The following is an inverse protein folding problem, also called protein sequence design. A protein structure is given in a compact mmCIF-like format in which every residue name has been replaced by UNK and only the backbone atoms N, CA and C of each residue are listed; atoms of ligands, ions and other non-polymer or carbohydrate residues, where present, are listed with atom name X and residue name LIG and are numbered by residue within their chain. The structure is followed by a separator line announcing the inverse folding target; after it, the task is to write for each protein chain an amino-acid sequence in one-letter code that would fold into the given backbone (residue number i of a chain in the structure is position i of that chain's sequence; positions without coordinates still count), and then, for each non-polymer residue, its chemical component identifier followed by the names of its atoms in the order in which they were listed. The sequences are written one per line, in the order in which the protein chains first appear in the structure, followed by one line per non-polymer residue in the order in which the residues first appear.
data_IF_184494662304
#
_entry.id   IF_184494662304
#
_cell.length_a   1.000
_cell.length_b   1.000
_cell.length_c   1.000
_cell.angle_alpha   90.00
_cell.angle_beta   90.00
_cell.angle_gamma   90.00
#
_symmetry.space_group_name_H-M   'P 1'
#
loop_
_entity.id
_entity.type
_entity.pdbx_description
1 polymer ?
#
# COMPACT_ATOMS: atom_id res chain seq x y z
N UNK A 1 -13.23 -13.92 25.57
CA UNK A 1 -12.65 -14.04 25.12
C UNK A 1 -12.27 -13.72 23.81
N UNK A 2 -11.58 -12.64 23.01
CA UNK A 2 -11.38 -12.60 22.20
C UNK A 2 -11.76 -12.97 20.60
N UNK A 3 -12.89 -13.12 19.75
CA UNK A 3 -12.59 -13.52 19.21
C UNK A 3 -11.52 -13.50 17.68
N UNK A 4 -11.07 -14.25 16.58
CA UNK A 4 -10.32 -13.96 15.49
C UNK A 4 -10.89 -13.36 14.70
N UNK A 5 -10.88 -12.28 13.81
CA UNK A 5 -11.17 -11.63 12.92
C UNK A 5 -11.46 -12.80 11.46
N UNK A 6 -12.89 -12.60 11.22
CA UNK A 6 -13.75 -12.83 10.32
C UNK A 6 -13.15 -12.25 8.74
N UNK A 7 -12.32 -12.94 7.75
CA UNK A 7 -12.37 -12.29 6.54
C UNK A 7 -13.41 -12.70 5.72
N UNK A 8 -13.73 -10.84 5.08
CA UNK A 8 -14.81 -10.65 3.88
C UNK A 8 -14.18 -10.57 3.10
N UNK A 9 -14.07 -11.63 2.15
CA UNK A 9 -13.52 -11.80 0.96
C UNK A 9 -13.80 -11.10 -0.22
N UNK A 10 -14.88 -10.07 0.21
CA UNK A 10 -15.03 -8.48 -0.79
C UNK A 10 -14.72 -7.81 -0.71
N UNK A 11 -14.57 -7.45 0.70
CA UNK A 11 -14.17 -5.74 0.76
C UNK A 11 -12.32 -6.00 1.56
N UNK A 12 -12.52 -7.27 2.18
CA UNK A 12 -10.77 -6.94 2.96
C UNK A 12 -9.79 -7.73 2.16
N UNK A 13 -8.52 -7.02 1.76
CA UNK A 13 -7.34 -7.62 1.23
C UNK A 13 -7.24 -9.01 2.22
N UNK A 14 -6.49 -10.15 1.57
CA UNK A 14 -6.39 -11.10 2.00
C UNK A 14 -4.83 -10.57 3.41
N UNK A 15 -3.76 -10.10 3.02
CA UNK A 15 -2.80 -9.66 3.43
C UNK A 15 -3.12 -8.96 4.80
N UNK A 16 -4.10 -7.82 4.28
CA UNK A 16 -4.76 -7.05 5.24
C UNK A 16 -5.46 -8.28 6.61
N UNK A 17 -6.50 -8.88 6.22
CA UNK A 17 -6.80 -9.59 6.92
C UNK A 17 -5.65 -10.59 7.83
N UNK A 18 -4.94 -11.27 7.05
CA UNK A 18 -3.74 -12.33 7.90
C UNK A 18 -2.61 -11.34 8.77
N UNK A 19 -2.63 -9.92 8.47
CA UNK A 19 -2.22 -9.20 8.94
C UNK A 19 -2.83 -8.74 10.70
N UNK A 20 -4.30 -8.82 10.65
CA UNK A 20 -5.16 -8.81 11.50
C UNK A 20 -5.38 -9.93 12.19
N UNK A 21 -5.26 -11.36 11.91
CA UNK A 21 -4.93 -12.44 12.54
C UNK A 21 -3.69 -12.20 13.38
N UNK A 22 -2.47 -12.00 12.80
CA UNK A 22 -1.73 -11.75 13.70
C UNK A 22 -1.40 -11.22 14.71
N UNK A 23 -1.83 -9.85 14.71
CA UNK A 23 -1.84 -9.31 15.79
C UNK A 23 -2.84 -9.54 16.91
N UNK A 24 -4.40 -10.47 16.74
CA UNK A 24 -5.32 -10.85 17.53
C UNK A 24 -4.35 -12.24 17.84
N UNK A 25 -3.55 -13.01 17.27
CA UNK A 25 -2.93 -14.04 18.17
C UNK A 25 -1.92 -13.80 18.82
N UNK A 26 -1.30 -12.70 18.72
CA UNK A 26 0.13 -11.94 19.53
C UNK A 26 -0.90 -11.87 21.00
N UNK A 27 -2.15 -11.06 21.33
CA UNK A 27 -2.43 -10.33 21.99
C UNK A 27 -3.97 -10.62 22.70
N UNK A 28 -4.11 -11.96 21.81
CA UNK A 28 -5.28 -12.93 22.87
C UNK A 28 -4.68 -14.31 23.70
N UNK A 29 -5.33 -13.90 24.72
CA UNK A 29 -5.31 -15.07 26.15
C UNK A 29 -5.73 -16.48 26.20
N UNK A 30 -6.72 -16.87 24.53
CA UNK A 30 -6.23 -17.86 24.13
C UNK A 30 -5.52 -19.04 24.59
N UNK A 31 -5.44 -20.50 24.98
CA UNK A 31 -4.40 -21.16 25.04
C UNK A 31 -3.93 -21.40 23.32
N UNK A 32 -2.56 -21.33 23.36
CA UNK A 32 -1.73 -21.42 22.06
C UNK A 32 -2.24 -22.42 21.20
N UNK A 33 -2.53 -23.58 21.42
CA UNK A 33 -2.87 -24.86 20.87
C UNK A 33 -4.32 -24.57 20.22
N UNK A 34 -4.89 -24.05 20.78
CA UNK A 34 -6.77 -23.73 20.72
C UNK A 34 -6.94 -22.39 19.39
N UNK A 35 -5.68 -21.80 19.23
CA UNK A 35 -5.67 -20.38 18.59
C UNK A 35 -6.27 -20.94 16.92
N UNK A 36 -5.09 -22.02 16.70
CA UNK A 36 -5.37 -22.99 15.32
C UNK A 36 -7.14 -22.94 15.14
N UNK A 37 -7.71 -23.75 16.34
CA UNK A 37 -8.99 -24.29 15.69
C UNK A 37 -10.20 -22.79 15.81
N UNK A 38 -9.61 -22.09 16.85
CA UNK A 38 -10.45 -20.86 16.70
C UNK A 38 -10.45 -20.30 15.37
N UNK A 39 -9.72 -20.09 15.09
CA UNK A 39 -9.52 -19.22 13.77
C UNK A 39 -10.02 -19.98 12.60
N UNK A 40 -9.65 -21.72 12.51
CA UNK A 40 -10.53 -21.84 11.22
C UNK A 40 -12.01 -22.43 11.64
N UNK A 41 -12.61 -22.39 12.97
CA UNK A 41 -13.91 -21.86 13.12
C UNK A 41 -14.29 -20.35 12.10
N UNK A 42 -13.80 -19.31 12.10
CA UNK A 42 -13.92 -18.31 11.43
C UNK A 42 -13.64 -18.09 9.93
N UNK A 43 -12.94 -18.93 9.26
CA UNK A 43 -13.05 -19.15 8.05
C UNK A 43 -13.88 -19.08 7.22
N UNK A 44 -13.99 -18.01 6.10
CA UNK A 44 -15.51 -18.00 5.50
C UNK A 44 -15.68 -19.17 4.16
N UNK A 45 -16.95 -19.29 3.92
CA UNK A 45 -17.05 -20.37 3.32
C UNK A 45 -17.05 -20.13 1.56
N UNK A 46 -17.30 -18.02 1.97
CA UNK A 46 -17.09 -18.11 0.05
C UNK A 46 -15.55 -18.24 -0.48
N UNK A 47 -15.45 -18.36 -1.97
CA UNK A 47 -13.85 -18.98 -2.42
C UNK A 47 -13.89 -20.65 -1.79
N UNK A 48 -14.38 -21.33 -1.19
CA UNK A 48 -13.49 -22.22 -0.81
C UNK A 48 -12.61 -21.83 0.54
N UNK A 49 -12.58 -21.32 1.23
CA UNK A 49 -11.19 -20.43 2.00
C UNK A 49 -11.22 -21.91 3.18
N UNK A 50 -12.34 -22.01 3.60
CA UNK A 50 -12.35 -22.81 4.52
C UNK A 50 -12.10 -24.57 4.16
N UNK A 51 -12.76 -24.62 3.28
CA UNK A 51 -13.00 -26.23 2.16
C UNK A 51 -11.05 -26.32 2.00
N UNK A 52 -10.57 -25.35 1.72
CA UNK A 52 -8.78 -25.65 1.37
C UNK A 52 -8.07 -25.94 2.91
N UNK A 53 -8.41 -25.05 3.44
CA UNK A 53 -8.07 -25.76 5.19
C UNK A 53 -8.31 -26.95 5.58
N UNK A 54 -10.26 -26.90 5.56
CA UNK A 54 -9.86 -28.54 5.98
C UNK A 54 -9.61 -29.69 5.49
N UNK A 55 -9.26 -29.84 4.26
CA UNK A 55 -8.65 -30.27 3.21
C UNK A 55 -7.39 -30.67 3.47
N UNK A 56 -6.48 -29.68 3.77
CA UNK A 56 -4.94 -29.86 4.86
C UNK A 56 -5.64 -29.98 5.82
N UNK A 57 -6.57 -29.94 6.84
CA UNK A 57 -6.24 -30.62 7.50
C UNK A 57 -6.72 -32.31 8.03
N UNK A 58 -7.28 -32.51 7.10
CA UNK A 58 -7.63 -34.08 6.52
C UNK A 58 -6.43 -34.60 6.01
N UNK A 59 -5.44 -34.10 5.14
CA UNK A 59 -4.35 -34.80 4.34
C UNK A 59 -3.19 -34.14 5.59
N UNK A 60 -3.39 -34.65 6.95
CA UNK A 60 -2.10 -34.02 8.05
C UNK A 60 -1.09 -32.82 7.69
N UNK A 61 -1.16 -31.80 6.46
CA UNK A 61 -0.46 -30.68 6.64
C UNK A 61 -0.89 -29.83 7.55
N UNK A 62 -1.93 -29.30 8.02
CA UNK A 62 -2.56 -28.78 9.32
C UNK A 62 -2.46 -29.99 10.38
N UNK A 63 -1.86 -29.31 11.75
CA UNK A 63 -2.16 -29.84 12.69
C UNK A 63 -2.88 -28.75 13.66
N UNK A 64 -3.91 -28.81 13.53
CA UNK A 64 -4.54 -27.95 14.06
C UNK A 64 -4.78 -27.67 15.86
N UNK A 65 -4.20 -28.42 16.46
CA UNK A 65 -3.78 -28.53 17.81
C UNK A 65 -2.70 -28.42 18.33
N UNK A 66 -1.52 -27.94 17.52
CA UNK A 66 -0.64 -27.00 17.55
C UNK A 66 -0.50 -25.83 17.72
N UNK A 67 0.72 -25.13 18.40
CA UNK A 67 1.09 -23.56 18.85
C UNK A 67 1.44 -23.49 17.58
N UNK A 68 1.36 -23.96 16.31
CA UNK A 68 1.98 -22.99 15.43
C UNK A 68 1.03 -23.15 14.26
N UNK A 69 -0.31 -23.67 14.76
CA UNK A 69 -1.22 -24.07 13.61
C UNK A 69 -1.90 -23.01 12.70
N UNK A 70 -1.83 -21.50 13.18
CA UNK A 70 -2.32 -20.32 12.38
C UNK A 70 -1.23 -19.91 11.57
N UNK A 71 0.23 -20.41 12.10
CA UNK A 71 1.03 -20.63 10.10
C UNK A 71 0.84 -21.19 9.88
N UNK A 72 1.10 -23.07 9.97
CA UNK A 72 0.32 -23.73 8.70
C UNK A 72 -0.79 -23.53 7.75
N UNK A 73 -1.88 -22.71 8.89
CA UNK A 73 -2.98 -22.21 7.93
C UNK A 73 -2.78 -21.21 7.07
N UNK A 74 -2.11 -20.39 7.36
CA UNK A 74 -1.43 -19.18 6.33
C UNK A 74 -0.18 -19.78 5.45
N UNK A 75 0.66 -20.84 5.08
CA UNK A 75 1.18 -21.49 4.31
C UNK A 75 -0.09 -22.18 3.31
N UNK A 76 -0.94 -22.75 3.75
CA UNK A 76 -1.72 -23.08 3.18
C UNK A 76 -2.76 -22.02 2.02
N UNK A 77 -3.05 -21.12 2.79
CA UNK A 77 -3.55 -20.00 2.09
C UNK A 77 -2.95 -19.29 1.34
N UNK A 78 -1.75 -18.77 1.54
CA UNK A 78 -0.62 -18.11 0.68
C UNK A 78 -0.50 -18.33 -0.58
N UNK A 79 -0.82 -20.25 -0.53
CA UNK A 79 -1.04 -20.55 -2.09
C UNK A 79 -1.76 -20.14 -3.27
N UNK A 80 -2.91 -19.83 -2.72
CA UNK A 80 -4.10 -19.37 -3.46
C UNK A 80 -4.92 -17.68 -3.35
N UNK A 81 -3.97 -17.07 -1.88
CA UNK A 81 -4.33 -15.49 -2.12
C UNK A 81 -3.67 -14.77 -1.86
N UNK A 82 -2.31 -15.41 -1.59
CA UNK A 82 -1.17 -14.11 -1.25
C UNK A 82 -0.96 -13.79 -2.92
N UNK A 83 -1.11 -12.84 -3.21
CA UNK A 83 -0.73 -12.00 -4.59
C UNK A 83 0.49 -12.44 -4.89
N UNK A 84 0.98 -13.01 -6.29
CA UNK A 84 2.27 -13.64 -6.43
C UNK A 84 2.70 -12.26 -6.47
N UNK A 85 4.61 -12.21 -5.42
CA UNK A 85 5.26 -10.98 -5.62
C UNK A 85 5.85 -10.32 -6.56
N UNK A 86 5.92 -10.82 -8.12
CA UNK A 86 5.76 -10.16 -8.79
C UNK A 86 4.48 -9.51 -9.38
N UNK A 87 3.20 -10.04 -9.75
CA UNK A 87 1.95 -9.46 -9.98
C UNK A 87 1.53 -8.14 -9.15
N UNK A 88 2.10 -8.41 -7.83
CA UNK A 88 2.03 -6.87 -7.25
C UNK A 88 3.03 -5.95 -7.07
N UNK A 89 4.41 -6.29 -7.32
CA UNK A 89 5.54 -5.44 -8.01
C UNK A 89 5.30 -4.63 -9.09
N UNK A 90 4.57 -5.14 -9.93
CA UNK A 90 4.07 -5.03 -11.70
C UNK A 90 2.88 -3.91 -11.69
N UNK A 91 2.13 -4.52 -10.72
CA UNK A 91 0.57 -3.45 -10.19
C UNK A 91 1.40 -2.13 -9.59
N UNK A 92 1.77 -2.48 -8.38
CA UNK A 92 2.39 -1.03 -7.94
C UNK A 92 3.10 -0.23 -8.54
N UNK A 93 4.13 -0.96 -9.28
CA UNK A 93 5.05 0.12 -10.56
C UNK A 93 3.78 0.79 -11.93
N UNK A 94 2.84 0.00 -12.27
CA UNK A 94 2.15 0.36 -13.12
C UNK A 94 1.03 1.57 -12.50
N UNK A 95 0.58 1.22 -11.11
CA UNK A 95 0.00 2.40 -10.91
C UNK A 95 0.73 3.57 -10.27
N UNK A 96 2.16 3.62 -9.64
CA UNK A 96 3.11 4.55 -9.79
C UNK A 96 3.85 5.31 -11.31
N UNK A 97 3.67 4.45 -12.08
CA UNK A 97 4.15 5.09 -13.51
C UNK A 97 2.73 5.76 -13.99
N UNK A 98 1.80 5.52 -13.80
CA UNK A 98 0.27 5.77 -14.58
C UNK A 98 -0.07 6.67 -13.82
N UNK A 99 0.56 7.40 -12.65
CA UNK A 99 -0.24 8.62 -11.91
C UNK A 99 -0.05 10.16 -11.97
N UNK A 100 -1.59 10.51 -12.61
CA UNK A 100 -1.14 12.24 -12.59
C UNK A 100 -2.20 12.45 -11.80
N UNK A 101 -2.20 14.03 -12.05
CA UNK A 101 -3.09 14.42 -11.00
C UNK A 101 -4.48 14.58 -12.18
N UNK A 102 -6.05 14.51 -11.59
CA UNK A 102 -6.96 14.62 -11.50
C UNK A 102 -7.46 16.22 -11.89
N UNK A 103 -8.34 16.21 -12.57
CA UNK A 103 -9.35 17.75 -12.69
C UNK A 103 -10.10 17.41 -11.44
N UNK A 104 -9.79 18.79 -10.51
CA UNK A 104 -10.21 18.95 -8.95
C UNK A 104 -9.05 18.57 -8.24
N UNK A 105 -8.62 17.84 -8.62
CA UNK A 105 -7.21 17.60 -7.33
C UNK A 105 -6.57 18.87 -7.14
N UNK A 106 -6.10 19.34 -5.90
CA UNK A 106 -5.30 20.31 -5.79
C UNK A 106 -4.34 19.88 -6.06
N UNK A 107 -2.84 20.13 -5.71
CA UNK A 107 -1.39 20.21 -5.64
C UNK A 107 -0.62 19.35 -4.91
N UNK A 108 -1.35 19.36 -3.01
CA UNK A 108 -0.85 19.10 -2.34
C UNK A 108 -1.45 17.64 -1.99
N UNK A 109 -2.91 17.29 -2.43
CA UNK A 109 -3.49 15.98 -2.33
C UNK A 109 -2.98 15.01 -3.44
N UNK A 110 -2.17 15.64 -4.90
CA UNK A 110 -1.82 14.82 -5.59
C UNK A 110 -0.32 14.55 -5.04
N UNK A 111 0.72 15.37 -4.70
CA UNK A 111 1.91 14.99 -3.46
C UNK A 111 1.72 14.25 -2.47
N UNK A 112 0.96 13.84 -2.09
CA UNK A 112 0.47 12.94 -0.81
C UNK A 112 0.48 11.70 -1.56
N UNK A 113 -0.54 11.72 -2.21
CA UNK A 113 -0.58 10.29 -3.11
C UNK A 113 0.98 9.72 -3.99
N UNK A 114 1.67 10.82 -4.71
CA UNK A 114 2.77 10.59 -5.13
C UNK A 114 3.43 10.40 -4.23
N UNK A 115 3.61 10.66 -2.89
CA UNK A 115 4.69 10.31 -1.95
C UNK A 115 4.42 8.84 -1.57
N UNK A 116 2.93 8.73 -1.29
CA UNK A 116 2.62 7.17 -0.81
C UNK A 116 2.78 6.17 -2.31
N UNK A 117 2.41 6.09 -3.56
CA UNK A 117 2.72 5.44 -4.36
C UNK A 117 4.75 5.50 -4.26
N UNK A 118 5.34 6.20 -4.06
CA UNK A 118 6.93 5.86 -3.97
C UNK A 118 7.06 5.05 -2.61
N UNK A 119 6.34 5.20 -1.64
CA UNK A 119 6.38 4.49 0.06
C UNK A 119 5.92 3.37 -0.86
N UNK A 120 5.22 2.55 -1.08
CA UNK A 120 4.59 1.69 -1.72
C UNK A 120 5.81 1.25 -2.56
N UNK A 121 6.42 1.35 -3.61
CA UNK A 121 7.27 0.91 -4.53
C UNK A 121 8.62 0.51 -3.47
N UNK A 122 8.99 1.38 -2.31
CA UNK A 122 9.90 1.07 -1.97
C UNK A 122 9.19 -0.17 -0.62
N UNK A 123 8.47 -0.32 0.24
CA UNK A 123 7.81 -1.76 0.42
C UNK A 123 7.72 -2.93 -0.53
N UNK A 124 7.51 -3.02 -1.47
CA UNK A 124 7.58 -4.21 -2.75
C UNK A 124 9.77 -4.13 -2.73
N UNK A 125 10.57 -3.17 -2.64
CA UNK A 125 11.79 -3.71 -3.01
C UNK A 125 12.34 -2.47 -3.98
N UNK A 126 11.29 -1.51 -4.40
CA UNK A 126 11.61 -1.12 -5.69
C UNK A 126 12.27 0.47 -5.34
N UNK A 127 13.13 0.57 -5.23
CA UNK A 127 13.81 1.60 -5.18
C UNK A 127 14.61 2.74 -6.42
N UNK A 128 13.56 3.71 -6.56
CA UNK A 128 14.24 4.88 -7.56
C UNK A 128 15.40 6.04 -8.05
N UNK A 129 16.28 6.63 -8.41
CA UNK A 129 16.87 7.45 -8.08
C UNK A 129 16.31 8.80 -8.41
N UNK A 130 16.38 10.00 -7.31
CA UNK A 130 16.24 11.10 -6.77
C UNK A 130 15.30 11.95 -8.35
N UNK A 131 16.15 11.56 -9.25
CA UNK A 131 16.11 12.33 -10.36
C UNK A 131 14.72 11.51 -11.24
N UNK A 132 15.07 10.49 -11.36
CA UNK A 132 13.56 9.52 -12.10
C UNK A 132 12.52 9.91 -10.97
N UNK A 133 12.34 9.93 -9.74
CA UNK A 133 10.94 10.39 -9.03
C UNK A 133 10.79 11.82 -9.69
N UNK A 134 11.91 13.04 -9.69
CA UNK A 134 11.60 14.07 -9.90
C UNK A 134 11.01 14.46 -11.00
N UNK A 135 11.09 13.75 -12.04
CA UNK A 135 11.24 13.75 -13.53
C UNK A 135 9.76 13.14 -13.16
N UNK A 136 9.35 11.91 -12.78
CA UNK A 136 8.10 11.88 -13.13
C UNK A 136 7.00 12.09 -12.21
N UNK A 137 7.36 12.86 -11.15
CA UNK A 137 6.62 14.44 -10.58
C UNK A 137 6.31 15.34 -11.58
N UNK A 138 6.75 15.89 -11.73
CA UNK A 138 6.36 16.54 -13.05
C UNK A 138 5.61 16.68 -14.27
N UNK A 139 5.94 14.95 -15.00
CA UNK A 139 4.78 14.89 -15.89
C UNK A 139 3.87 14.32 -15.36
N UNK A 140 3.70 13.71 -13.85
CA UNK A 140 2.66 13.52 -13.40
C UNK A 140 1.56 14.78 -13.23
N UNK A 141 2.11 15.84 -12.51
CA UNK A 141 1.52 17.01 -11.63
C UNK A 141 0.30 17.53 -12.78
N UNK A 142 0.61 17.92 -13.97
CA UNK A 142 -0.36 17.78 -14.75
C UNK A 142 -0.42 19.09 -15.50
N UNK A 143 0.57 20.06 -15.23
CA UNK A 143 1.44 20.96 -15.55
C UNK A 143 1.51 21.61 -17.19
N UNK A 144 1.36 22.36 -17.50
CA UNK A 144 1.71 23.07 -18.86
C UNK A 144 3.27 23.37 -19.41
N UNK A 145 3.26 23.72 -20.38
CA UNK A 145 4.84 24.06 -20.78
C UNK A 145 4.87 25.30 -19.86
N UNK A 146 4.38 26.30 -20.09
CA UNK A 146 4.64 26.83 -18.80
C UNK A 146 5.00 27.40 -17.24
N UNK A 147 3.88 26.63 -16.82
CA UNK A 147 3.84 25.86 -15.51
C UNK A 147 5.36 25.15 -15.34
N UNK A 148 5.50 23.79 -16.19
CA UNK A 148 6.90 23.73 -16.12
C UNK A 148 7.99 24.09 -15.81
N UNK A 149 7.83 25.12 -17.08
CA UNK A 149 9.54 26.16 -16.61
C UNK A 149 9.65 26.53 -15.57
N UNK A 150 8.77 27.15 -15.01
CA UNK A 150 8.25 28.21 -13.50
C UNK A 150 9.13 27.24 -12.62
N UNK A 151 7.95 26.01 -12.23
CA UNK A 151 9.27 24.75 -11.46
C UNK A 151 10.42 24.48 -11.80
N UNK A 152 10.74 24.24 -12.81
CA UNK A 152 12.20 24.19 -13.46
C UNK A 152 13.58 25.19 -12.76
N UNK A 153 12.87 26.40 -12.93
CA UNK A 153 13.96 27.66 -12.68
C UNK A 153 14.04 27.68 -11.31
N UNK A 154 13.39 26.70 -10.09
CA UNK A 154 13.45 26.35 -9.13
C UNK A 154 14.59 25.55 -8.29
N UNK A 155 14.91 24.56 -9.30
CA UNK A 155 15.65 23.23 -8.81
C UNK A 155 16.97 23.12 -9.75
N UNK A 156 18.27 23.47 -8.33
CA UNK A 156 19.78 23.12 -8.78
C UNK A 156 20.01 22.11 -9.32
N UNK A 157 20.63 21.52 -10.71
CA UNK A 157 20.90 20.40 -11.73
C UNK A 157 22.11 19.78 -11.57
N UNK A 158 22.56 20.93 -10.36
CA UNK A 158 24.03 20.16 -9.66
C UNK A 158 23.84 19.34 -8.92
N UNK A 159 22.82 19.51 -7.88
CA UNK A 159 22.21 18.68 -6.80
C UNK A 159 21.55 17.32 -7.39
N UNK A 160 21.62 16.34 -7.83
CA UNK A 160 21.04 15.28 -8.11
C UNK A 160 20.15 14.68 -7.55
N UNK A 161 20.68 14.71 -5.85
CA UNK A 161 20.24 13.40 -4.92
C UNK A 161 19.32 14.52 -3.98
N UNK A 162 18.96 15.89 -4.64
CA UNK A 162 18.05 17.04 -3.75
C UNK A 162 17.11 17.00 -4.46
N UNK A 163 17.29 16.43 -5.85
CA UNK A 163 16.28 17.33 -7.33
C UNK A 163 14.66 16.87 -6.81
N UNK A 164 14.19 15.50 -6.33
CA UNK A 164 13.15 15.00 -5.73
C UNK A 164 12.63 16.33 -4.97
N UNK A 165 13.00 16.36 -3.95
CA UNK A 165 12.88 17.42 -2.54
C UNK A 165 12.78 18.70 -3.47
N UNK A 166 13.88 19.48 -3.95
CA UNK A 166 13.54 20.63 -4.49
C UNK A 166 11.87 20.60 -5.36
N UNK A 167 11.86 19.81 -6.18
CA UNK A 167 10.84 19.56 -7.22
C UNK A 167 9.50 19.63 -6.41
N UNK A 168 9.43 19.10 -5.34
CA UNK A 168 8.36 19.09 -4.62
C UNK A 168 8.19 20.43 -4.01
N UNK A 169 9.15 21.20 -3.61
CA UNK A 169 9.24 21.73 -3.16
C UNK A 169 8.92 23.49 -3.73
N UNK A 170 9.08 23.64 -4.84
CA UNK A 170 8.83 24.15 -6.25
C UNK A 170 7.15 23.95 -6.37
N UNK A 171 6.50 23.02 -6.58
CA UNK A 171 5.48 22.87 -6.43
C UNK A 171 4.83 23.07 -5.92
N UNK A 172 5.06 22.80 -4.49
CA UNK A 172 4.16 23.38 -3.23
C UNK A 172 4.29 25.21 -3.30
N UNK A 173 5.33 25.76 -3.64
CA UNK A 173 5.30 27.07 -3.54
C UNK A 173 4.68 28.06 -4.45
N UNK A 174 4.66 27.13 -6.17
CA UNK A 174 4.40 27.93 -7.04
C UNK A 174 2.26 27.51 -7.08
N UNK A 175 2.24 26.26 -6.53
CA UNK A 175 0.82 25.76 -6.88
C UNK A 175 -0.05 25.45 -5.54
N UNK A 176 0.36 25.48 -4.43
CA UNK A 176 -0.62 25.34 -3.59
C UNK A 176 -1.98 26.27 -2.78
N UNK A 177 -2.67 26.02 -3.08
CA UNK A 177 -4.15 26.90 -3.45
C UNK A 177 -3.85 27.78 -1.89
N UNK A 178 -3.40 27.85 -0.73
CA UNK A 178 -3.47 28.88 0.05
C UNK A 178 -2.67 29.42 -0.34
N UNK A 179 -1.60 29.69 -0.90
CA UNK A 179 -0.72 30.67 -1.13
C UNK A 179 -1.48 31.67 -2.01
N UNK A 180 -2.17 31.65 -3.03
CA UNK A 180 -3.05 32.98 -4.20
C UNK A 180 -4.42 33.46 -2.84
N UNK A 181 -5.11 32.79 -1.83
CA UNK A 181 -6.49 33.67 -1.02
C UNK A 181 -6.12 34.54 -0.64
N UNK A 182 -4.74 35.13 -0.23
CA UNK A 182 -4.00 35.93 0.48
C UNK A 182 -3.36 36.81 -0.60
N UNK A 183 -3.22 36.93 -1.44
CA UNK A 183 -2.88 38.45 -2.40
C UNK A 183 -4.40 38.97 -3.13
N UNK A 184 -5.78 38.62 -3.39
CA UNK A 184 -6.78 38.91 -3.64
C UNK A 184 -7.42 39.56 -2.77
N UNK A 185 -7.14 39.94 -1.54
CA UNK A 185 -8.32 40.87 -0.29
C UNK A 185 -7.63 41.65 -0.31
N UNK A 186 -6.67 42.73 -1.10
CA UNK A 186 -5.93 43.65 -1.10
C UNK A 186 -6.10 44.70 -2.53
N UNK A 187 -7.22 45.02 -2.58
CA UNK A 187 -7.57 46.05 -3.69
C UNK A 187 -8.65 46.69 -3.20
#
# INVERSE_FOLDING_TARGET
MMAPPVWDTKSTLYEDWKFDVTLWAQFTKAEKKRKGFMLYSKLPTSKGVNEKVRLAIQNEEIKINEENAIDQIFVVLDKFYKKDDLSTVCETWCSYKNLKKTSGETMEEFLNEYEKKVKELKKEGVTLPEVVLAMQLIDGAGLDKKEKQIVLTAVDYSKKEEMYDQMKQALRKFFDDQAMSTVVEKK
#
